data_IF_679832643572
#
_entry.id   IF_679832643572
#
_cell.length_a   1.000
_cell.length_b   1.000
_cell.length_c   1.000
_cell.angle_alpha   90.00
_cell.angle_beta   90.00
_cell.angle_gamma   90.00
#
_symmetry.space_group_name_H-M   'P 1'
#
loop_
_entity.id
_entity.type
_entity.pdbx_description
1 polymer ?
#
# COMPACT_ATOMS: atom_id res chain seq x y z
N UNK A 1 9.51 -0.08 -18.24
CA UNK A 1 9.06 0.53 -17.50
C UNK A 1 8.89 0.02 -16.50
N UNK A 2 8.63 0.59 -15.51
CA UNK A 2 8.46 0.08 -14.33
C UNK A 2 6.89 -0.01 -13.27
N UNK A 3 6.32 -0.85 -13.01
CA UNK A 3 4.61 -1.01 -12.64
C UNK A 3 4.59 -0.75 -11.57
N UNK A 4 3.31 -0.39 -10.84
CA UNK A 4 3.16 0.53 -9.92
C UNK A 4 2.94 -1.14 -9.14
N UNK A 5 3.39 -0.41 -7.95
CA UNK A 5 3.06 -1.31 -6.72
C UNK A 5 1.77 -1.67 -6.25
N UNK A 6 1.62 -3.18 -5.88
CA UNK A 6 0.35 -3.74 -5.49
C UNK A 6 0.08 -3.48 -3.86
N UNK A 7 -0.65 -2.96 -3.62
CA UNK A 7 -0.54 -2.67 -2.15
C UNK A 7 -1.48 -3.85 -1.26
N UNK A 8 -2.29 -4.46 -2.20
CA UNK A 8 -3.65 -5.76 -1.65
C UNK A 8 -3.86 -5.80 -2.88
N UNK A 9 -4.26 -7.62 -3.16
CA UNK A 9 -5.30 -7.98 -3.82
C UNK A 9 -6.55 -8.19 -3.98
N UNK A 10 -6.68 -8.77 -2.28
CA UNK A 10 -8.17 -8.72 -1.95
C UNK A 10 -7.92 -8.00 -0.40
N UNK A 11 -9.34 -7.75 0.08
CA UNK A 11 -9.53 -6.84 1.08
C UNK A 11 -8.93 -7.12 2.41
N UNK A 12 -8.61 -8.77 2.65
CA UNK A 12 -8.29 -9.00 3.94
C UNK A 12 -6.66 -8.91 3.89
N UNK A 13 -5.93 -9.03 2.63
CA UNK A 13 -4.63 -8.98 2.47
C UNK A 13 -3.98 -7.40 2.85
N UNK A 14 -5.43 -6.33 3.35
CA UNK A 14 -4.64 -5.17 4.15
C UNK A 14 -5.38 -5.02 5.52
N UNK A 15 -4.69 -4.70 6.59
CA UNK A 15 -5.54 -4.11 7.82
C UNK A 15 -5.62 -2.86 8.29
N UNK A 16 -6.06 -1.99 7.15
CA UNK A 16 -5.45 -0.58 7.30
C UNK A 16 -4.50 0.26 7.85
N UNK A 17 -3.58 -0.61 8.35
CA UNK A 17 -2.61 0.06 9.29
C UNK A 17 -1.82 1.75 8.58
N UNK A 18 -2.03 1.91 7.62
CA UNK A 18 -1.39 3.59 7.02
C UNK A 18 -0.02 3.11 7.00
N UNK A 19 1.00 2.50 7.22
CA UNK A 19 2.15 2.42 6.97
C UNK A 19 2.26 3.04 5.66
N UNK A 20 2.32 2.23 4.52
CA UNK A 20 2.10 2.53 3.29
C UNK A 20 1.85 4.07 2.91
N UNK A 21 0.94 4.58 3.26
CA UNK A 21 0.80 5.82 3.10
C UNK A 21 1.86 6.66 4.04
N UNK A 22 2.13 6.62 5.00
CA UNK A 22 3.47 7.23 5.93
C UNK A 22 4.48 7.15 5.19
N UNK A 23 4.71 6.00 4.76
CA UNK A 23 6.38 6.25 4.13
C UNK A 23 6.53 6.37 2.57
N UNK A 24 5.77 7.27 2.30
CA UNK A 24 5.67 7.27 0.66
C UNK A 24 6.08 8.57 0.55
N UNK A 25 7.19 9.00 -0.04
CA UNK A 25 7.81 10.08 0.14
C UNK A 25 7.14 11.04 -0.93
N UNK A 26 6.00 10.99 -1.89
CA UNK A 26 5.40 11.72 -2.63
C UNK A 26 4.17 11.51 -2.56
N UNK A 27 3.61 11.30 -1.15
CA UNK A 27 2.31 11.51 -0.89
C UNK A 27 1.53 10.80 -1.88
N UNK A 28 1.63 9.73 -2.77
CA UNK A 28 0.96 9.28 -3.58
C UNK A 28 0.37 8.96 -3.36
N UNK A 29 -0.08 7.62 -1.86
CA UNK A 29 -1.06 7.03 -1.26
C UNK A 29 -2.04 8.34 -0.27
N UNK A 30 -3.48 7.46 -0.64
CA UNK A 30 -4.50 8.37 0.18
C UNK A 30 -5.39 7.06 0.44
N UNK A 31 -5.61 7.13 2.08
CA UNK A 31 -6.55 6.07 2.89
C UNK A 31 -7.68 6.23 2.02
N UNK A 32 -8.81 5.81 1.85
CA UNK A 32 -10.32 5.40 1.59
C UNK A 32 -11.34 4.81 2.47
N UNK A 33 -12.25 5.21 2.88
CA UNK A 33 -13.10 4.21 3.45
C UNK A 33 -14.21 3.90 1.98
N UNK A 34 -14.08 2.11 2.64
CA UNK A 34 -15.42 1.71 1.60
C UNK A 34 -16.48 1.77 2.45
N UNK A 35 -17.74 1.12 1.75
CA UNK A 35 -18.79 1.19 1.96
C UNK A 35 -19.26 0.60 3.79
N UNK A 36 -18.80 0.07 4.23
CA UNK A 36 -18.30 -0.83 5.83
C UNK A 36 -17.64 0.31 6.61
N UNK A 37 -16.81 1.11 6.24
CA UNK A 37 -16.25 1.89 6.91
C UNK A 37 -14.78 1.76 7.05
N UNK A 38 -14.45 0.39 6.01
CA UNK A 38 -12.98 0.00 6.58
C UNK A 38 -12.06 0.77 5.33
N UNK A 39 -10.52 1.10 6.22
CA UNK A 39 -9.68 2.22 4.96
C UNK A 39 -8.90 1.76 3.92
N UNK A 40 -8.80 1.88 3.14
CA UNK A 40 -7.72 1.03 2.12
C UNK A 40 -7.30 2.15 1.78
N UNK A 41 -5.18 1.62 1.26
CA UNK A 41 -4.40 2.54 0.47
C UNK A 41 -4.92 2.63 -1.40
N UNK A 42 -5.06 3.28 -1.63
CA UNK A 42 -5.49 3.80 -2.73
C UNK A 42 -4.33 4.65 -3.51
N UNK A 43 -3.18 4.69 -4.83
CA UNK A 43 -2.25 4.79 -5.24
C UNK A 43 -2.68 6.08 -6.05
N UNK A 44 -1.77 7.43 -6.39
CA UNK A 44 -2.02 8.44 -7.59
C UNK A 44 -1.24 7.78 -8.38
N UNK A 45 -1.50 7.36 -9.43
CA UNK A 45 -0.25 7.07 -10.58
C UNK A 45 0.82 8.12 -10.82
N UNK A 46 0.28 9.62 -11.12
CA UNK A 46 0.79 10.67 -11.51
C UNK A 46 1.57 11.08 -10.12
N UNK A 47 1.75 10.58 -9.20
CA UNK A 47 2.74 11.10 -8.27
C UNK A 47 3.72 9.88 -7.80
N UNK A 48 2.98 8.75 -8.27
CA UNK A 48 3.71 7.65 -7.62
C UNK A 48 4.94 7.74 -8.52
N UNK A 49 6.34 7.32 -8.05
CA UNK A 49 7.29 7.20 -8.60
C UNK A 49 8.40 5.99 -8.21
N UNK A 50 7.36 5.03 -7.69
CA UNK A 50 7.55 3.46 -8.08
C UNK A 50 8.61 3.22 -7.52
N UNK A 51 8.84 3.88 -5.87
CA UNK A 51 9.72 3.53 -5.58
C UNK A 51 9.46 2.03 -4.17
N UNK A 52 8.72 1.39 -4.25
CA UNK A 52 8.09 0.60 -3.51
C UNK A 52 8.62 0.13 -2.52
N UNK A 53 8.82 1.53 -1.55
CA UNK A 53 8.97 1.71 -0.21
C UNK A 53 7.57 1.36 0.43
N UNK A 54 6.35 1.30 0.58
CA UNK A 54 5.35 0.97 0.51
C UNK A 54 4.63 -0.41 0.51
N UNK A 55 5.34 -1.49 -0.23
CA UNK A 55 5.65 -2.52 -0.18
C UNK A 55 6.59 -2.89 0.52
N UNK A 56 7.55 -2.69 0.52
CA UNK A 56 8.37 -3.39 1.75
C UNK A 56 8.39 -3.20 3.47
N UNK A 57 7.96 -1.66 3.35
CA UNK A 57 7.27 -1.68 4.89
C UNK A 57 5.52 -2.59 5.48
N UNK A 58 5.28 -2.93 4.58
CA UNK A 58 3.71 -3.51 4.68
C UNK A 58 4.29 -4.52 5.21
N UNK A 59 3.90 -4.76 6.93
CA UNK A 59 4.29 -5.78 7.65
C UNK A 59 3.17 -7.71 7.42
N UNK A 60 2.24 -7.46 6.48
CA UNK A 60 1.78 -8.65 5.51
C UNK A 60 2.75 -9.39 5.03
N UNK A 61 3.33 -8.25 3.94
CA UNK A 61 3.71 -8.67 2.58
C UNK A 61 5.13 -8.93 3.09
N UNK A 62 6.24 -8.26 3.92
CA UNK A 62 7.74 -9.23 4.93
C UNK A 62 7.26 -10.43 5.02
N UNK A 63 6.40 -10.83 5.53
CA UNK A 63 6.03 -12.43 6.27
C UNK A 63 6.45 -13.66 5.23
N UNK A 64 6.61 -13.21 3.38
CA UNK A 64 6.77 -14.69 3.25
C UNK A 64 8.31 -14.92 2.78
N UNK A 65 9.53 -14.25 3.75
CA UNK A 65 11.02 -14.98 3.43
C UNK A 65 11.21 -14.99 4.75
N UNK A 66 10.76 -16.17 5.37
CA UNK A 66 11.84 -17.82 6.39
C UNK A 66 10.56 -18.56 6.70
N UNK A 67 10.31 -19.84 6.26
CA UNK A 67 10.58 -20.88 6.80
C UNK A 67 11.51 -22.12 6.45
#
# INVERSE_FOLDING_TARGET
MKELPTLYNRKEECCGCTACYAICPKEAISMVEDEEGFIYPVINNILCIQCYRCVKVCPIKEVDNNE
#
